data_IF_315338672514
#
_entry.id   IF_315338672514
#
_cell.length_a   1.000
_cell.length_b   1.000
_cell.length_c   1.000
_cell.angle_alpha   90.00
_cell.angle_beta   90.00
_cell.angle_gamma   90.00
#
_symmetry.space_group_name_H-M   'P 1'
#
loop_
_entity.id
_entity.type
_entity.pdbx_description
1 polymer ?
#
# COMPACT_ATOMS: atom_id res chain seq x y z
N UNK A 1 -54.76 72.35 -22.20
CA UNK A 1 -53.61 72.86 -21.46
C UNK A 1 -52.63 71.69 -21.49
N UNK A 2 -52.09 70.72 -22.21
CA UNK A 2 -51.33 69.54 -22.03
C UNK A 2 -50.10 69.35 -21.55
N UNK A 3 -49.70 69.60 -20.84
CA UNK A 3 -47.97 69.09 -20.52
C UNK A 3 -47.82 67.67 -20.16
N UNK A 4 -46.73 67.53 -21.40
CA UNK A 4 -46.47 65.81 -21.49
C UNK A 4 -44.87 65.86 -20.97
N UNK A 5 -44.91 65.76 -19.74
CA UNK A 5 -43.12 65.42 -18.89
C UNK A 5 -42.77 64.15 -20.10
N UNK A 6 -41.63 63.82 -20.55
CA UNK A 6 -40.58 63.51 -21.28
C UNK A 6 -39.95 62.33 -20.11
N UNK A 7 -39.91 61.79 -19.74
CA UNK A 7 -39.16 61.06 -19.16
C UNK A 7 -38.37 60.13 -20.31
N UNK A 8 -36.84 60.71 -19.94
CA UNK A 8 -35.93 59.98 -20.85
C UNK A 8 -35.35 58.32 -20.27
N UNK A 9 -35.87 57.01 -20.79
CA UNK A 9 -35.10 56.30 -20.37
C UNK A 9 -33.60 56.49 -20.37
N UNK A 10 -32.65 56.39 -19.35
CA UNK A 10 -31.30 56.18 -19.07
C UNK A 10 -30.99 54.94 -18.71
N UNK A 11 -30.37 55.25 -20.50
CA UNK A 11 -29.68 53.62 -20.81
C UNK A 11 -28.74 52.84 -19.71
N UNK A 12 -30.17 51.42 -19.38
CA UNK A 12 -29.57 50.40 -18.99
C UNK A 12 -28.66 49.88 -19.47
N UNK A 13 -27.28 49.37 -18.81
CA UNK A 13 -26.50 48.48 -19.03
C UNK A 13 -27.08 47.28 -19.61
N UNK A 14 -27.15 46.48 -20.69
CA UNK A 14 -27.52 45.25 -21.13
C UNK A 14 -26.88 44.37 -20.00
N UNK A 15 -27.54 43.53 -19.62
CA UNK A 15 -27.55 42.18 -19.02
C UNK A 15 -26.08 41.67 -19.27
N UNK A 16 -26.02 41.38 -20.67
CA UNK A 16 -24.90 40.68 -21.25
C UNK A 16 -23.39 41.76 -21.20
N UNK A 17 -23.64 42.89 -21.39
CA UNK A 17 -22.42 43.78 -21.48
C UNK A 17 -21.88 44.12 -20.29
N UNK A 18 -22.93 44.01 -18.68
CA UNK A 18 -22.12 43.65 -17.77
C UNK A 18 -21.15 42.19 -17.58
N UNK A 19 -21.95 41.12 -18.16
CA UNK A 19 -21.52 39.86 -18.18
C UNK A 19 -19.93 39.89 -18.58
N UNK A 20 -19.87 40.32 -19.79
CA UNK A 20 -18.67 40.19 -20.88
C UNK A 20 -17.69 41.71 -20.41
N UNK A 21 -18.12 42.79 -19.49
CA UNK A 21 -17.57 43.39 -18.99
C UNK A 21 -16.76 42.84 -17.51
N UNK A 22 -17.02 42.03 -17.08
CA UNK A 22 -17.45 41.44 -15.70
C UNK A 22 -16.20 40.61 -15.63
N UNK A 23 -16.00 39.32 -17.01
CA UNK A 23 -15.21 38.01 -17.20
C UNK A 23 -13.59 39.49 -18.17
N UNK A 24 -14.40 40.27 -18.48
CA UNK A 24 -12.79 40.63 -19.43
C UNK A 24 -12.18 41.54 -18.07
N UNK A 25 -12.81 42.41 -17.17
CA UNK A 25 -12.29 43.08 -16.45
C UNK A 25 -11.67 41.82 -14.94
N UNK A 26 -11.87 40.85 -15.34
CA UNK A 26 -11.11 39.72 -14.14
C UNK A 26 -10.48 39.07 -14.87
N UNK A 27 -10.26 39.32 -16.39
CA UNK A 27 -8.65 38.70 -17.14
C UNK A 27 -7.79 39.69 -17.02
N UNK A 28 -8.05 40.87 -17.38
CA UNK A 28 -7.45 41.94 -17.13
C UNK A 28 -6.66 41.92 -15.36
N UNK A 29 -7.13 41.66 -14.47
CA UNK A 29 -6.92 41.40 -13.46
C UNK A 29 -5.87 40.71 -13.16
N UNK A 30 -6.08 39.35 -13.49
CA UNK A 30 -5.46 38.15 -13.31
C UNK A 30 -4.07 38.40 -14.15
N UNK A 31 -4.50 38.56 -15.50
CA UNK A 31 -2.67 39.14 -16.00
C UNK A 31 -1.92 40.10 -15.47
N UNK A 32 -2.94 41.43 -15.10
CA UNK A 32 -2.04 42.23 -14.17
C UNK A 32 -1.24 41.85 -12.74
N UNK A 33 -1.77 40.61 -12.04
CA UNK A 33 -1.93 40.41 -11.06
C UNK A 33 -0.25 39.27 -10.91
N UNK A 34 -0.70 38.56 -12.47
CA UNK A 34 0.71 37.76 -12.84
C UNK A 34 1.88 38.48 -13.25
N UNK A 35 1.83 39.64 -13.76
CA UNK A 35 3.09 40.47 -14.31
C UNK A 35 3.36 41.47 -13.18
N UNK A 36 2.66 41.88 -12.27
CA UNK A 36 3.34 42.57 -11.21
C UNK A 36 3.97 41.50 -9.81
N UNK A 37 3.72 40.79 -10.32
CA UNK A 37 4.92 39.56 -9.45
C UNK A 37 4.59 39.23 -8.25
N UNK A 38 3.38 39.59 -7.71
CA UNK A 38 2.21 39.12 -6.46
C UNK A 38 2.60 37.57 -6.43
N UNK A 39 2.70 36.33 -7.46
CA UNK A 39 2.39 35.02 -7.34
C UNK A 39 4.21 34.89 -6.68
N UNK A 40 5.38 35.70 -7.15
CA UNK A 40 7.00 35.68 -6.86
C UNK A 40 6.60 35.70 -5.53
N UNK A 41 6.18 37.12 -4.90
CA UNK A 41 5.92 37.18 -3.57
C UNK A 41 5.36 36.59 -2.68
N UNK A 42 4.84 35.39 -2.75
CA UNK A 42 3.05 34.76 -1.88
C UNK A 42 4.90 33.44 -2.19
N UNK A 43 5.55 33.04 -2.97
CA UNK A 43 6.36 31.97 -2.67
C UNK A 43 7.54 32.24 -2.01
N UNK A 44 8.13 33.62 -1.75
CA UNK A 44 9.38 34.32 -1.01
C UNK A 44 8.59 33.33 0.96
N UNK A 45 7.56 33.93 0.83
CA UNK A 45 7.24 33.62 2.22
C UNK A 45 6.84 32.91 2.72
N UNK A 46 7.24 31.63 2.07
CA UNK A 46 7.02 29.80 2.58
C UNK A 46 8.42 29.50 2.51
N UNK A 47 9.51 29.96 2.30
CA UNK A 47 10.81 29.17 3.00
C UNK A 47 11.61 30.34 4.12
N UNK A 48 11.08 29.51 5.18
CA UNK A 48 11.80 30.52 6.14
C UNK A 48 13.22 30.33 6.30
N UNK A 49 13.95 31.75 6.06
CA UNK A 49 15.67 31.96 5.66
C UNK A 49 16.84 30.75 6.68
N UNK A 50 16.40 30.36 7.88
CA UNK A 50 16.48 29.28 8.58
C UNK A 50 17.00 28.30 7.78
N UNK A 51 16.29 27.74 6.90
CA UNK A 51 16.47 26.29 6.54
C UNK A 51 17.86 26.28 5.40
N UNK A 52 17.93 27.61 5.12
CA UNK A 52 19.29 28.03 4.01
C UNK A 52 20.36 27.85 5.26
N UNK A 53 20.71 28.20 6.02
CA UNK A 53 21.50 28.69 7.01
C UNK A 53 22.78 26.85 7.31
N UNK A 54 21.51 25.92 6.83
CA UNK A 54 22.09 24.29 7.44
C UNK A 54 22.76 23.53 6.78
N UNK A 55 22.20 24.04 5.21
CA UNK A 55 23.37 23.82 4.11
C UNK A 55 24.77 24.03 3.91
N UNK A 56 24.64 25.39 4.62
CA UNK A 56 26.40 25.81 4.79
C UNK A 56 27.19 25.17 5.94
N UNK A 57 26.85 24.32 6.63
CA UNK A 57 28.15 23.92 7.58
C UNK A 57 28.86 23.11 7.01
N UNK A 58 30.47 23.34 7.70
CA UNK A 58 31.33 23.13 6.52
C UNK A 58 31.16 21.00 6.64
N UNK A 59 31.24 20.73 5.43
CA UNK A 59 31.09 19.22 5.19
C UNK A 59 32.17 18.60 6.59
N UNK A 60 30.93 18.09 7.61
CA UNK A 60 31.59 17.03 8.26
C UNK A 60 32.47 16.14 7.68
N UNK A 61 33.60 15.60 8.09
CA UNK A 61 34.26 14.45 7.61
C UNK A 61 33.57 13.66 7.22
N UNK A 62 33.17 13.48 5.85
CA UNK A 62 32.96 12.25 5.18
C UNK A 62 32.80 10.75 6.20
N UNK A 63 32.12 10.74 6.68
CA UNK A 63 32.34 9.33 7.00
C UNK A 63 32.02 8.68 5.87
N UNK A 64 32.96 7.89 5.48
CA UNK A 64 32.85 6.89 4.36
C UNK A 64 31.53 6.29 3.85
N UNK A 65 30.65 6.05 3.00
CA UNK A 65 29.65 5.54 2.74
C UNK A 65 29.61 4.22 3.22
N UNK A 66 28.23 3.76 4.53
CA UNK A 66 29.17 2.12 5.22
C UNK A 66 28.89 1.43 3.78
N UNK A 67 30.25 0.28 3.96
CA UNK A 67 30.43 -0.34 3.07
C UNK A 67 29.28 -1.17 2.97
N UNK A 68 28.64 -1.43 1.91
CA UNK A 68 27.60 -2.18 1.04
C UNK A 68 27.39 -3.84 2.19
N UNK A 69 26.29 -3.51 3.53
CA UNK A 69 26.31 -4.46 4.19
C UNK A 69 26.51 -5.88 3.46
N UNK A 70 27.18 -7.17 3.39
CA UNK A 70 26.78 -8.01 3.22
C UNK A 70 25.43 -8.36 2.63
N UNK A 71 24.79 -8.88 1.38
CA UNK A 71 23.48 -9.47 1.82
C UNK A 71 23.07 -9.97 3.08
N UNK A 72 22.18 -9.86 3.58
CA UNK A 72 21.49 -10.64 4.77
C UNK A 72 21.22 -11.88 4.41
N UNK A 73 22.01 -13.02 5.46
CA UNK A 73 21.91 -14.35 5.15
C UNK A 73 20.75 -14.75 5.68
N UNK A 74 19.54 -15.41 4.85
CA UNK A 74 17.66 -15.04 4.77
C UNK A 74 18.42 -16.95 5.19
N UNK A 75 17.40 -17.36 5.85
CA UNK A 75 16.88 -19.02 6.25
C UNK A 75 15.44 -19.14 6.17
N UNK A 76 14.87 -19.76 5.48
CA UNK A 76 13.36 -19.85 5.42
C UNK A 76 13.12 -20.60 6.34
N UNK A 77 11.74 -20.51 6.57
CA UNK A 77 10.73 -21.33 7.80
C UNK A 77 11.00 -23.01 7.00
N UNK A 78 11.17 -23.86 7.45
CA UNK A 78 10.69 -25.35 7.01
C UNK A 78 9.70 -26.31 8.00
N UNK A 79 8.84 -27.13 7.50
CA UNK A 79 7.77 -27.91 7.78
C UNK A 79 8.64 -29.82 8.01
N UNK A 80 10.05 -29.67 7.24
CA UNK A 80 10.32 -31.25 6.42
C UNK A 80 11.50 -31.20 7.80
N UNK A 81 11.71 -30.97 8.68
CA UNK A 81 12.11 -31.69 10.15
C UNK A 81 11.69 -33.05 10.30
N UNK A 82 12.56 -33.50 10.07
CA UNK A 82 12.10 -35.08 10.87
C UNK A 82 11.15 -35.28 12.13
N UNK A 83 12.36 -34.10 13.26
CA UNK A 83 11.55 -33.99 14.97
C UNK A 83 10.42 -33.18 14.85
N UNK A 84 9.93 -32.74 14.20
CA UNK A 84 8.84 -31.71 13.88
C UNK A 84 7.45 -33.07 14.25
N UNK A 85 7.14 -34.13 14.01
CA UNK A 85 6.19 -34.99 13.94
C UNK A 85 4.78 -34.44 13.48
N UNK A 86 4.81 -33.26 11.99
CA UNK A 86 3.90 -32.86 12.33
C UNK A 86 2.67 -33.96 11.07
N UNK A 87 1.12 -34.29 11.83
CA UNK A 87 0.76 -35.34 11.29
C UNK A 87 0.35 -34.53 9.81
N UNK A 88 0.45 -35.92 8.97
CA UNK A 88 -0.69 -35.33 7.49
C UNK A 88 -1.95 -35.12 8.05
N UNK A 89 -2.28 -34.13 7.28
CA UNK A 89 -3.87 -33.57 7.13
C UNK A 89 -4.96 -35.15 6.90
N UNK A 90 -5.98 -35.02 7.84
CA UNK A 90 -6.84 -36.24 7.91
C UNK A 90 -7.62 -35.71 6.50
N UNK A 91 -7.94 -37.22 5.51
CA UNK A 91 -8.43 -37.15 4.58
C UNK A 91 -10.31 -36.44 4.58
N UNK A 92 -10.77 -35.66 4.51
CA UNK A 92 -12.61 -35.92 5.05
C UNK A 92 -13.16 -37.37 4.10
N UNK A 93 -13.93 -37.68 4.78
CA UNK A 93 -14.57 -39.28 4.22
C UNK A 93 -15.49 -39.27 3.31
N UNK A 94 -16.64 -37.82 3.24
CA UNK A 94 -17.46 -37.26 1.76
C UNK A 94 -16.58 -37.18 0.88
N UNK A 95 -15.25 -36.65 1.19
CA UNK A 95 -14.32 -36.09 -0.09
C UNK A 95 -13.74 -37.65 -0.73
N UNK A 96 -13.23 -38.34 0.17
CA UNK A 96 -12.71 -39.99 0.07
C UNK A 96 -13.90 -40.43 -1.09
N UNK A 97 -15.22 -40.61 -0.29
CA UNK A 97 -16.75 -41.17 -1.05
C UNK A 97 -16.78 -40.05 -2.74
N UNK A 98 -16.30 -39.00 -2.53
CA UNK A 98 -16.91 -38.19 -3.80
C UNK A 98 -15.66 -38.25 -5.03
N UNK A 99 -14.25 -38.73 -4.74
CA UNK A 99 -13.38 -39.33 -5.27
C UNK A 99 -12.65 -37.76 -5.46
N UNK A 100 -12.89 -36.85 -4.35
CA UNK A 100 -12.31 -35.69 -4.44
C UNK A 100 -10.80 -35.42 -4.38
N UNK A 101 -9.88 -34.70 -4.95
CA UNK A 101 -8.44 -34.69 -5.05
C UNK A 101 -7.41 -33.65 -5.76
N UNK A 102 -6.77 -33.41 -5.31
CA UNK A 102 -6.12 -32.13 -5.36
C UNK A 102 -5.21 -31.56 -4.48
N UNK A 103 -4.67 -30.21 -4.84
CA UNK A 103 -2.97 -29.87 -4.36
C UNK A 103 -3.40 -28.28 -3.72
N UNK A 104 -3.28 -28.29 -2.71
CA UNK A 104 -3.55 -27.26 -1.83
C UNK A 104 -2.31 -26.43 -1.47
N UNK A 105 -2.47 -25.26 -1.72
CA UNK A 105 -0.83 -24.65 -1.04
C UNK A 105 -1.43 -23.44 0.07
N UNK A 106 -0.68 -23.78 0.67
CA UNK A 106 -1.03 -22.59 2.01
C UNK A 106 0.38 -21.60 1.96
N UNK A 107 -0.26 -20.17 2.75
CA UNK A 107 0.75 -19.21 3.05
C UNK A 107 0.66 -19.37 4.31
N UNK A 108 1.35 -19.29 5.15
CA UNK A 108 1.69 -19.62 6.37
C UNK A 108 2.89 -18.71 6.88
N UNK A 109 2.13 -17.14 7.98
CA UNK A 109 2.98 -16.93 8.56
C UNK A 109 3.60 -17.94 10.15
N UNK A 110 4.82 -18.05 10.30
CA UNK A 110 5.53 -18.63 11.07
C UNK A 110 6.28 -17.65 12.01
N UNK A 111 5.68 -17.47 13.47
CA UNK A 111 6.05 -17.28 14.19
C UNK A 111 7.94 -17.57 14.34
N UNK A 112 8.71 -16.63 15.48
CA UNK A 112 9.85 -16.71 16.16
C UNK A 112 9.56 -17.84 16.82
N UNK A 113 8.88 -18.40 17.26
CA UNK A 113 8.98 -19.89 18.09
C UNK A 113 8.59 -21.42 17.53
N UNK A 114 8.75 -20.74 16.26
CA UNK A 114 8.19 -22.23 14.91
C UNK A 114 6.65 -22.50 15.09
N UNK A 115 6.05 -21.56 15.80
CA UNK A 115 4.18 -21.53 15.28
C UNK A 115 3.40 -21.00 14.31
N UNK A 116 2.65 -21.32 13.98
CA UNK A 116 1.80 -20.87 13.08
C UNK A 116 0.99 -19.59 13.49
N UNK A 117 1.38 -18.26 13.15
CA UNK A 117 0.56 -17.32 13.60
C UNK A 117 -0.68 -16.97 12.42
N UNK A 118 -0.90 -17.29 11.51
CA UNK A 118 -1.64 -16.72 10.23
C UNK A 118 -1.62 -17.96 9.05
N UNK A 119 -2.34 -18.45 8.87
CA UNK A 119 -2.53 -19.25 7.78
C UNK A 119 -3.72 -18.55 6.75
N UNK A 120 -3.49 -18.75 4.72
CA UNK A 120 -4.64 -18.28 4.36
C UNK A 120 -4.18 -19.27 3.01
N UNK A 121 -4.44 -19.55 2.28
CA UNK A 121 -5.20 -20.11 1.02
C UNK A 121 -4.35 -19.25 -0.59
N UNK A 122 -2.99 -20.01 -0.44
CA UNK A 122 -2.32 -19.05 -1.45
C UNK A 122 -2.92 -20.03 -3.22
N UNK A 123 -3.38 -21.44 -2.80
CA UNK A 123 -3.92 -22.21 -4.04
C UNK A 123 -4.58 -23.22 -3.27
N UNK A 124 -6.23 -23.08 -3.63
CA UNK A 124 -6.94 -23.78 -3.42
C UNK A 124 -7.13 -25.31 -4.38
N UNK A 125 -7.41 -26.38 -3.84
CA UNK A 125 -8.00 -28.19 -4.63
C UNK A 125 -8.49 -27.71 -5.68
N UNK A 126 -9.65 -26.75 -5.24
CA UNK A 126 -10.83 -26.61 -6.08
C UNK A 126 -12.43 -27.09 -5.34
N UNK A 127 -11.96 -27.68 -4.06
CA UNK A 127 -12.68 -28.22 -3.04
C UNK A 127 -12.64 -27.50 -1.68
N UNK A 128 -14.04 -26.66 -1.05
CA UNK A 128 -13.40 -26.31 0.09
C UNK A 128 -13.09 -27.21 1.60
N UNK A 129 -13.73 -28.15 0.86
CA UNK A 129 -13.69 -29.61 2.27
C UNK A 129 -12.18 -29.93 2.50
N UNK A 130 -11.27 -29.99 1.40
CA UNK A 130 -9.86 -30.10 1.30
C UNK A 130 -9.29 -29.07 1.70
N UNK A 131 -9.68 -27.69 1.27
CA UNK A 131 -8.63 -26.97 2.02
C UNK A 131 -9.07 -25.94 3.08
N UNK A 132 -10.13 -27.32 3.71
CA UNK A 132 -10.31 -26.49 5.22
C UNK A 132 -9.80 -27.18 6.02
N UNK A 133 -10.15 -28.95 5.36
CA UNK A 133 -9.04 -29.46 6.75
C UNK A 133 -7.28 -28.79 6.71
N UNK A 134 -6.92 -28.96 5.06
CA UNK A 134 -5.29 -28.63 5.02
C UNK A 134 -4.97 -26.99 6.34
N UNK A 135 -6.10 -26.45 6.02
CA UNK A 135 -5.80 -25.52 6.92
C UNK A 135 -5.53 -25.51 8.55
N UNK A 136 -6.61 -26.52 8.94
CA UNK A 136 -6.88 -26.51 10.23
C UNK A 136 -5.74 -27.91 10.45
N UNK A 137 -5.31 -28.23 9.50
CA UNK A 137 -3.77 -29.48 9.73
C UNK A 137 -2.86 -28.82 10.27
N UNK A 138 -2.13 -27.42 9.13
CA UNK A 138 -1.34 -26.62 9.19
C UNK A 138 -1.41 -26.09 10.59
N UNK A 139 -2.68 -25.60 11.12
CA UNK A 139 -2.95 -24.55 12.21
C UNK A 139 -2.25 -25.19 13.45
N UNK A 140 -1.89 -26.45 13.06
CA UNK A 140 -1.43 -27.90 14.48
C UNK A 140 -0.05 -28.29 14.61
N UNK A 141 0.29 -27.76 13.63
CA UNK A 141 2.19 -27.84 13.15
C UNK A 141 2.96 -27.09 14.11
N UNK A 142 3.95 -28.05 13.98
CA UNK A 142 5.43 -26.65 14.22
C UNK A 142 6.18 -26.55 13.26
N UNK A 143 6.94 -25.60 12.74
CA UNK A 143 8.09 -25.30 12.18
C UNK A 143 9.29 -24.93 12.48
N UNK A 144 10.40 -25.13 11.74
CA UNK A 144 11.95 -24.54 12.19
C UNK A 144 11.60 -23.28 11.78
N UNK A 145 11.67 -22.29 12.79
CA UNK A 145 11.22 -20.74 12.50
C UNK A 145 12.57 -20.40 11.30
N UNK A 146 11.91 -19.09 10.79
CA UNK A 146 12.75 -18.56 9.43
C UNK A 146 14.21 -17.64 10.44
N UNK A 147 15.09 -17.21 9.79
CA UNK A 147 16.00 -16.81 10.60
C UNK A 147 16.67 -15.89 9.59
N UNK A 148 16.99 -14.54 10.69
CA UNK A 148 17.81 -13.28 9.49
C UNK A 148 19.48 -13.10 10.00
N UNK A 149 20.19 -13.22 9.34
CA UNK A 149 21.56 -13.36 10.28
C UNK A 149 21.67 -14.51 11.46
N UNK A 150 21.08 -15.27 11.51
CA UNK A 150 20.95 -16.23 12.38
C UNK A 150 19.94 -15.84 13.67
N UNK A 151 19.35 -15.03 13.91
CA UNK A 151 18.62 -14.25 14.40
C UNK A 151 16.85 -15.10 13.86
N UNK A 152 16.34 -15.70 15.35
CA UNK A 152 14.52 -15.79 14.32
C UNK A 152 13.73 -15.12 14.42
N UNK A 153 13.06 -14.79 12.98
CA UNK A 153 12.33 -13.99 12.40
C UNK A 153 10.86 -14.40 11.83
N UNK A 154 10.06 -13.60 12.50
CA UNK A 154 8.53 -14.26 11.61
C UNK A 154 8.57 -14.03 9.77
N UNK A 155 8.13 -15.19 9.32
CA UNK A 155 8.12 -15.22 8.21
C UNK A 155 7.48 -16.16 7.49
N UNK A 156 7.05 -15.66 6.21
CA UNK A 156 5.77 -16.48 5.35
C UNK A 156 6.57 -17.11 4.25
N UNK A 157 5.66 -18.27 4.32
CA UNK A 157 6.38 -19.92 3.86
C UNK A 157 5.11 -20.37 3.19
N UNK A 158 5.28 -21.07 1.77
CA UNK A 158 4.50 -22.19 1.50
C UNK A 158 4.52 -23.38 1.73
N UNK A 159 3.66 -23.86 2.00
CA UNK A 159 3.40 -25.51 2.45
C UNK A 159 2.41 -26.09 1.36
N UNK A 160 2.75 -26.88 -0.02
CA UNK A 160 2.24 -27.46 -0.21
C UNK A 160 1.87 -28.69 0.32
N UNK A 161 0.21 -29.09 0.51
CA UNK A 161 -0.36 -29.93 0.73
C UNK A 161 -1.07 -30.99 -0.34
N UNK A 162 -0.72 -32.29 -0.92
CA UNK A 162 -1.80 -33.08 -1.36
C UNK A 162 -2.61 -34.08 -1.10
N UNK A 163 -3.72 -33.93 -1.79
CA UNK A 163 -5.01 -35.14 -1.12
C UNK A 163 -4.88 -36.30 -2.10
N UNK A 164 -4.14 -37.30 -2.17
CA UNK A 164 -4.36 -38.20 -3.27
C UNK A 164 -5.12 -39.44 -2.89
N UNK A 165 -6.02 -40.31 -3.70
CA UNK A 165 -6.83 -41.41 -3.28
C UNK A 165 -5.66 -42.50 -3.62
N UNK A 166 -5.70 -43.06 -2.61
CA UNK A 166 -4.99 -44.85 -3.25
C UNK A 166 -5.77 -45.79 -3.71
#
# INVERSE_FOLDING_TARGET
MSQRDRFAPVGGVSRNAVIVGSVVMLHVAGLWALQSGLLRRAAEVIVPAELLSEFIAPPAPRVAPPAPSAPARIEMPSSDAAYLNNPKPGYPAISKRMGEQGKVVLRVLIGTDGLPQKVEINQSSGYDRLDRQAQEAVMRWRFVPGKRNGVPEAMWSLVPINFVLE
#
